data_IF_663801259312
#
_entry.id   IF_663801259312
#
_cell.length_a   1.000
_cell.length_b   1.000
_cell.length_c   1.000
_cell.angle_alpha   90.00
_cell.angle_beta   90.00
_cell.angle_gamma   90.00
#
_symmetry.space_group_name_H-M   'P 1'
#
loop_
_entity.id
_entity.type
_entity.pdbx_description
1 polymer ?
#
# COMPACT_ATOMS: atom_id res chain seq x y z
N UNK A 1 1.45 10.00 25.89
CA UNK A 1 0.52 9.99 24.51
C UNK A 1 -0.45 9.07 24.51
N UNK A 2 -2.22 9.73 24.74
CA UNK A 2 -2.98 8.98 25.52
C UNK A 2 -3.89 8.16 24.43
N UNK A 3 -4.49 7.28 25.09
CA UNK A 3 -5.28 5.65 24.40
C UNK A 3 -6.78 6.24 23.44
N UNK A 4 -6.59 7.59 23.04
CA UNK A 4 -7.89 7.70 23.32
C UNK A 4 -8.33 8.29 21.63
N UNK A 5 -8.29 8.19 20.53
CA UNK A 5 -8.38 9.28 19.49
C UNK A 5 -8.89 8.22 18.07
N UNK A 6 -9.44 6.64 18.28
CA UNK A 6 -9.74 6.21 17.42
C UNK A 6 -11.67 5.81 17.75
N UNK A 7 -12.24 6.10 18.36
CA UNK A 7 -13.85 5.63 18.42
C UNK A 7 -14.17 6.98 19.62
N UNK A 8 -14.91 8.31 19.33
CA UNK A 8 -15.09 9.03 19.73
C UNK A 8 -16.61 8.39 20.34
N UNK A 9 -16.85 8.48 21.93
CA UNK A 9 -17.71 8.04 22.44
C UNK A 9 -17.92 6.62 22.88
N UNK A 10 -17.41 5.77 22.00
CA UNK A 10 -17.24 4.30 21.56
C UNK A 10 -16.57 3.57 23.34
N UNK A 11 -17.01 3.23 24.49
CA UNK A 11 -16.24 2.63 24.86
C UNK A 11 -16.12 1.29 24.07
N UNK A 12 -14.30 0.92 24.13
CA UNK A 12 -14.08 -0.45 23.22
C UNK A 12 -14.45 -1.42 24.34
N UNK A 13 -15.24 -2.72 23.74
CA UNK A 13 -15.67 -4.02 23.81
C UNK A 13 -14.17 -4.38 24.87
N UNK A 14 -14.21 -5.20 25.92
CA UNK A 14 -12.91 -6.10 26.48
C UNK A 14 -12.34 -6.90 25.72
N UNK A 15 -12.81 -7.43 24.32
CA UNK A 15 -12.23 -8.23 23.01
C UNK A 15 -11.88 -7.14 21.99
N UNK A 16 -11.83 -6.15 22.20
CA UNK A 16 -10.97 -5.53 20.56
C UNK A 16 -9.72 -5.20 21.37
N UNK A 17 -8.61 -5.96 20.36
CA UNK A 17 -7.12 -6.27 20.72
C UNK A 17 -7.03 -5.17 19.92
N UNK A 18 -5.54 -4.54 20.67
CA UNK A 18 -4.76 -4.03 18.94
C UNK A 18 -4.63 -4.15 17.84
N UNK A 19 -4.47 -5.32 17.67
CA UNK A 19 -4.74 -6.02 16.45
C UNK A 19 -5.72 -5.91 15.28
N UNK A 20 -7.10 -5.73 16.10
CA UNK A 20 -8.53 -5.54 15.46
C UNK A 20 -8.64 -4.21 15.10
N UNK A 21 -8.47 -3.68 16.18
CA UNK A 21 -7.94 -2.07 15.93
C UNK A 21 -7.26 -1.58 14.12
N UNK A 22 -6.33 -2.16 14.19
CA UNK A 22 -5.52 -1.68 13.26
C UNK A 22 -6.10 -2.59 11.50
N UNK A 23 -6.57 -3.50 11.96
CA UNK A 23 -7.00 -4.81 10.87
C UNK A 23 -8.53 -3.82 9.94
N UNK A 24 -8.96 -2.82 11.25
CA UNK A 24 -10.06 -1.93 10.74
C UNK A 24 -9.79 -0.37 9.89
N UNK A 25 -8.44 -0.08 10.10
CA UNK A 25 -7.94 1.11 9.78
C UNK A 25 -7.59 0.35 8.78
N UNK A 26 -6.51 -0.11 8.33
CA UNK A 26 -5.65 -0.24 7.45
C UNK A 26 -5.90 -1.38 6.29
N UNK A 27 -6.49 -2.17 6.65
CA UNK A 27 -6.78 -3.35 5.68
C UNK A 27 -8.41 -3.27 5.09
N UNK A 28 -9.78 -2.78 6.11
CA UNK A 28 -11.07 -2.37 5.93
C UNK A 28 -11.23 -1.73 4.51
N UNK A 29 -10.38 -0.61 4.46
CA UNK A 29 -10.96 0.24 3.54
C UNK A 29 -10.14 -0.16 2.02
N UNK A 30 -9.68 -0.90 1.99
CA UNK A 30 -8.86 -1.57 0.91
C UNK A 30 -9.79 -3.04 0.43
N UNK A 31 -9.84 -3.56 1.15
CA UNK A 31 -10.92 -4.96 1.39
C UNK A 31 -11.78 -5.47 2.23
N UNK A 32 -12.93 -4.96 1.86
CA UNK A 32 -14.42 -5.37 2.91
C UNK A 32 -14.32 -6.51 3.51
N UNK A 33 -13.92 -7.44 2.66
CA UNK A 33 -14.25 -9.16 3.12
C UNK A 33 -12.92 -9.34 3.85
N UNK A 34 -12.17 -8.69 4.62
CA UNK A 34 -10.81 -8.77 5.33
C UNK A 34 -11.22 -9.03 7.07
N UNK A 35 -10.83 -10.60 7.24
CA UNK A 35 -11.35 -11.46 8.76
C UNK A 35 -9.70 -11.40 9.07
N UNK A 36 -9.84 -11.60 10.43
CA UNK A 36 -8.50 -12.46 11.06
C UNK A 36 -8.73 -13.44 11.71
N UNK A 37 -8.35 -14.33 11.85
CA UNK A 37 -8.32 -16.04 12.77
C UNK A 37 -8.17 -15.59 14.02
N UNK A 38 -9.16 -15.84 14.83
CA UNK A 38 -9.36 -15.70 16.29
C UNK A 38 -8.69 -16.85 16.67
N UNK A 39 -8.18 -18.02 16.24
CA UNK A 39 -7.85 -19.17 17.07
C UNK A 39 -6.27 -18.76 16.66
N UNK A 40 -5.88 -18.37 15.78
CA UNK A 40 -3.89 -18.38 15.63
C UNK A 40 -3.78 -16.92 17.23
N UNK A 41 -3.21 -16.89 18.03
CA UNK A 41 -2.16 -15.99 18.51
C UNK A 41 -1.14 -15.64 17.94
N UNK A 42 -0.68 -14.83 18.36
CA UNK A 42 1.08 -13.95 18.25
C UNK A 42 1.90 -14.86 19.05
N UNK A 43 2.51 -15.07 18.56
CA UNK A 43 3.81 -16.00 19.57
C UNK A 43 4.63 -15.03 20.65
N UNK A 44 4.56 -13.49 20.38
CA UNK A 44 5.56 -12.56 20.46
C UNK A 44 4.51 -11.56 21.76
N UNK A 45 2.94 -11.67 21.38
CA UNK A 45 2.38 -10.79 22.39
C UNK A 45 1.00 -11.48 23.18
N UNK A 46 0.60 -13.03 22.42
CA UNK A 46 -0.23 -13.76 22.97
C UNK A 46 -1.76 -13.26 22.54
N UNK A 47 -1.62 -12.01 21.95
CA UNK A 47 -2.81 -11.30 21.16
C UNK A 47 -3.48 -12.06 19.90
N UNK A 48 -4.23 -11.79 19.56
CA UNK A 48 -5.34 -12.79 18.15
C UNK A 48 -4.92 -11.96 16.86
N UNK A 49 -4.12 -12.76 16.25
CA UNK A 49 -3.67 -12.66 14.60
C UNK A 49 -1.89 -12.11 15.01
N UNK A 50 -1.26 -12.21 14.06
CA UNK A 50 0.17 -12.35 13.95
C UNK A 50 0.64 -11.32 13.61
N UNK A 51 1.35 -9.96 14.16
CA UNK A 51 1.88 -9.24 13.53
C UNK A 51 3.05 -8.95 13.70
N UNK A 52 3.59 -8.57 11.93
CA UNK A 52 5.18 -8.23 11.69
C UNK A 52 5.43 -9.58 10.53
N UNK A 53 4.38 -9.88 9.97
CA UNK A 53 4.46 -11.09 9.21
C UNK A 53 4.83 -10.05 7.87
N UNK A 54 5.73 -10.23 7.06
CA UNK A 54 5.97 -9.79 5.77
C UNK A 54 5.39 -10.58 4.52
N UNK A 55 4.31 -10.10 4.02
CA UNK A 55 3.81 -10.02 2.66
C UNK A 55 4.32 -9.40 1.91
N UNK A 56 5.06 -10.87 0.71
CA UNK A 56 5.89 -10.60 -0.22
C UNK A 56 4.70 -10.04 -1.50
N UNK A 57 5.00 -8.82 -1.41
CA UNK A 57 4.14 -8.21 -2.40
C UNK A 57 3.98 -8.62 -3.67
N UNK A 58 5.35 -8.76 -4.66
CA UNK A 58 5.91 -9.32 -5.51
C UNK A 58 5.24 -10.66 -6.13
N UNK A 59 5.13 -11.95 -5.01
CA UNK A 59 4.36 -12.92 -4.97
C UNK A 59 3.09 -12.96 -5.02
N UNK A 60 2.25 -12.41 -4.03
CA UNK A 60 1.05 -12.57 -3.78
C UNK A 60 0.29 -11.49 -4.48
N UNK A 61 0.35 -10.25 -4.87
CA UNK A 61 -0.06 -8.86 -5.60
C UNK A 61 0.25 -8.88 -6.86
N UNK A 62 1.22 -9.72 -7.41
CA UNK A 62 1.52 -9.53 -8.91
C UNK A 62 0.49 -9.27 -10.11
N UNK A 63 0.27 -8.65 -10.19
CA UNK A 63 -0.95 -8.65 -11.40
C UNK A 63 -0.14 -8.38 -12.62
N UNK A 64 0.03 -8.92 -13.61
CA UNK A 64 0.64 -8.72 -15.03
C UNK A 64 0.02 -7.46 -15.84
N UNK A 65 1.40 -6.82 -15.76
CA UNK A 65 1.25 -5.60 -16.70
C UNK A 65 1.97 -5.84 -18.02
N UNK A 66 1.05 -5.79 -19.29
CA UNK A 66 1.28 -6.21 -20.62
C UNK A 66 2.93 -5.10 -20.73
N UNK A 67 3.86 -5.06 -21.69
CA UNK A 67 4.83 -3.79 -21.69
C UNK A 67 4.21 -3.01 -22.72
N UNK A 68 4.65 -1.60 -21.89
CA UNK A 68 3.98 -0.47 -23.21
C UNK A 68 4.36 -0.56 -24.59
N UNK A 69 3.07 -0.50 -25.28
CA UNK A 69 3.39 -0.38 -27.15
C UNK A 69 5.00 0.47 -28.12
N UNK A 70 5.57 -0.51 -28.33
CA UNK A 70 6.97 0.23 -29.17
C UNK A 70 6.37 1.91 -29.28
N UNK A 71 5.09 1.85 -30.36
CA UNK A 71 5.09 3.03 -31.20
C UNK A 71 5.03 4.05 -29.66
N UNK A 72 4.43 3.89 -28.37
CA UNK A 72 4.89 4.79 -27.62
C UNK A 72 5.92 5.25 -27.32
N UNK A 73 6.88 4.15 -26.79
CA UNK A 73 8.52 4.45 -26.73
C UNK A 73 9.22 5.42 -27.84
N UNK A 74 8.68 4.73 -29.09
CA UNK A 74 9.20 5.79 -29.98
C UNK A 74 8.75 7.35 -30.09
N UNK A 75 7.42 7.19 -29.79
CA UNK A 75 7.17 8.68 -30.00
C UNK A 75 7.47 9.75 -28.74
N UNK A 76 7.64 8.66 -27.75
CA UNK A 76 8.40 9.82 -26.14
C UNK A 76 9.95 10.26 -26.48
N UNK A 77 10.74 9.14 -27.33
CA UNK A 77 12.17 9.19 -27.61
C UNK A 77 11.91 10.73 -28.52
N UNK A 78 11.51 10.40 -29.77
CA UNK A 78 10.95 11.58 -30.48
C UNK A 78 10.93 13.03 -29.81
N UNK A 79 10.12 13.07 -28.87
CA UNK A 79 9.45 14.23 -28.15
C UNK A 79 10.77 14.44 -27.21
N UNK A 80 11.55 13.81 -26.40
CA UNK A 80 12.73 14.03 -25.86
C UNK A 80 14.12 14.78 -26.34
N UNK A 81 13.84 14.34 -27.89
CA UNK A 81 15.26 14.71 -28.81
C UNK A 81 14.50 15.83 -29.16
N UNK A 82 13.52 16.02 -29.84
CA UNK A 82 13.03 17.63 -29.46
C UNK A 82 12.94 18.72 -29.03
N UNK A 83 13.17 18.19 -27.42
CA UNK A 83 13.48 18.72 -26.36
C UNK A 83 14.64 19.40 -26.20
N UNK A 84 15.67 18.25 -26.60
CA UNK A 84 16.94 18.50 -26.30
C UNK A 84 17.68 19.50 -27.07
N UNK A 85 17.43 19.56 -28.74
CA UNK A 85 17.66 20.38 -29.55
C UNK A 85 16.78 21.83 -29.79
N UNK A 86 15.84 21.93 -29.00
CA UNK A 86 15.31 23.23 -28.60
C UNK A 86 16.44 24.05 -27.53
N UNK A 87 16.36 23.20 -26.52
CA UNK A 87 17.72 23.56 -25.13
C UNK A 87 19.17 23.85 -25.89
N UNK A 88 19.86 23.04 -26.63
CA UNK A 88 20.68 23.40 -27.08
C UNK A 88 21.05 24.90 -28.33
N UNK A 89 19.23 25.03 -28.93
CA UNK A 89 19.14 26.24 -29.69
C UNK A 89 19.27 27.31 -28.56
N UNK A 90 19.00 27.39 -27.37
CA UNK A 90 18.63 28.30 -26.77
C UNK A 90 19.77 28.83 -26.33
N UNK A 91 21.01 27.82 -26.09
CA UNK A 91 22.50 28.03 -25.81
C UNK A 91 23.08 28.58 -26.61
N UNK A 92 23.07 28.31 -28.02
CA UNK A 92 23.78 28.65 -29.02
C UNK A 92 23.15 30.47 -29.71
N UNK A 93 22.53 30.71 -29.40
CA UNK A 93 22.15 32.30 -29.59
C UNK A 93 22.16 33.23 -28.12
#
# INVERSE_FOLDING_TARGET
>A
MSRATLFPGQPLPADVTRNGLYMLRAVRPYVADAWTDRQTLDEQDGGIGKVGYEINFNRMFFQYQPPRPLAEIDAELAGVEQRILELLREVTE
#
